data_IF_289910454354
#
_entry.id   IF_289910454354
#
_cell.length_a   1.000
_cell.length_b   1.000
_cell.length_c   1.000
_cell.angle_alpha   90.00
_cell.angle_beta   90.00
_cell.angle_gamma   90.00
#
_symmetry.space_group_name_H-M   'P 1'
#
loop_
_entity.id
_entity.type
_entity.pdbx_description
1 polymer ?
#
# COMPACT_ATOMS: atom_id res chain seq x y z
N UNK A 1 -3.99 4.96 -1.15
CA UNK A 1 -5.36 4.72 -0.29
C UNK A 1 -4.78 4.27 1.44
N UNK A 2 -5.45 5.46 1.69
CA UNK A 2 -5.00 4.38 3.74
C UNK A 2 -6.32 4.35 4.27
N UNK A 3 -7.11 3.17 5.07
CA UNK A 3 -8.03 2.96 5.69
C UNK A 3 -7.63 2.60 6.84
N UNK A 4 -8.66 3.11 8.28
CA UNK A 4 -8.13 3.34 9.44
C UNK A 4 -6.84 3.42 9.38
N UNK A 5 -5.76 4.41 8.81
CA UNK A 5 -4.67 4.83 9.08
C UNK A 5 -3.56 3.38 8.67
N UNK A 6 -4.35 2.76 8.01
CA UNK A 6 -3.48 1.79 7.33
C UNK A 6 -3.00 1.85 5.95
N UNK A 7 -1.66 1.87 4.74
CA UNK A 7 -1.71 1.91 3.66
C UNK A 7 -2.33 0.84 3.30
N UNK A 8 -3.74 1.03 2.18
CA UNK A 8 -4.43 -0.46 2.06
C UNK A 8 -3.78 -0.86 0.24
N UNK A 9 -3.61 0.43 -0.59
CA UNK A 9 -3.12 0.87 -2.04
C UNK A 9 -2.35 1.78 -2.49
N UNK A 10 -1.79 1.71 -2.65
CA UNK A 10 -0.95 2.47 -4.07
C UNK A 10 -0.93 2.51 -5.33
N UNK A 11 -1.52 3.56 -6.08
CA UNK A 11 -1.20 4.04 -7.23
C UNK A 11 -0.31 4.48 -7.99
N UNK A 12 0.77 4.05 -9.15
CA UNK A 12 1.84 4.60 -9.28
C UNK A 12 1.79 5.17 -11.35
N UNK A 13 1.81 5.62 -12.03
CA UNK A 13 2.46 7.17 -11.25
C UNK A 13 1.43 7.60 -10.71
N UNK A 14 1.94 8.90 -9.96
CA UNK A 14 0.35 9.98 -10.13
C UNK A 14 0.26 11.04 -10.78
N UNK A 15 -1.41 10.77 -10.74
CA UNK A 15 -1.99 11.27 -12.32
C UNK A 15 -2.82 12.53 -11.19
N UNK A 16 -2.50 13.48 -11.91
CA UNK A 16 -2.60 15.23 -11.49
C UNK A 16 -2.99 15.78 -12.84
N UNK A 17 -4.01 17.09 -12.76
CA UNK A 17 -4.33 18.15 -13.36
C UNK A 17 -3.58 19.03 -13.29
N UNK A 18 -2.05 18.92 -12.31
CA UNK A 18 -1.62 19.85 -12.18
C UNK A 18 -0.11 19.44 -11.97
N UNK A 19 0.27 20.26 -13.34
CA UNK A 19 1.34 19.18 -14.03
C UNK A 19 2.88 19.69 -13.31
N UNK A 20 2.90 20.54 -12.97
CA UNK A 20 4.41 21.21 -11.94
C UNK A 20 3.88 19.90 -9.97
N UNK A 21 2.96 19.65 -10.00
CA UNK A 21 2.67 19.15 -8.73
C UNK A 21 3.84 18.07 -8.43
N UNK A 22 4.35 16.75 -9.74
CA UNK A 22 4.97 15.90 -9.08
C UNK A 22 6.37 16.05 -9.15
N UNK A 23 6.92 17.96 -9.64
CA UNK A 23 8.21 18.40 -9.59
C UNK A 23 8.17 18.97 -7.82
N UNK A 24 7.49 19.51 -7.89
CA UNK A 24 6.88 20.57 -6.45
C UNK A 24 7.63 19.35 -5.44
N UNK A 25 6.75 18.15 -5.62
CA UNK A 25 6.95 17.13 -4.34
C UNK A 25 8.26 16.84 -4.19
N UNK A 26 8.48 16.04 -4.83
CA UNK A 26 9.94 15.61 -5.16
C UNK A 26 11.36 16.69 -4.83
N UNK A 27 10.86 18.21 -5.01
CA UNK A 27 12.09 19.39 -4.28
C UNK A 27 11.41 19.17 -2.89
N UNK A 28 10.69 19.00 -2.60
CA UNK A 28 10.31 18.99 -0.85
C UNK A 28 10.95 17.79 -0.16
N UNK A 29 10.62 16.29 -1.08
CA UNK A 29 11.22 15.30 -0.28
C UNK A 29 12.52 15.34 -0.40
N UNK A 30 12.93 15.94 -1.34
CA UNK A 30 14.28 15.72 -1.25
C UNK A 30 15.35 17.66 -0.65
N UNK A 31 15.29 18.21 -0.28
CA UNK A 31 15.08 19.32 0.67
C UNK A 31 14.89 18.77 1.80
N UNK A 32 13.62 17.81 1.91
CA UNK A 32 13.69 17.11 3.79
C UNK A 32 14.64 16.08 4.03
N UNK A 33 14.86 15.01 2.85
CA UNK A 33 16.00 14.29 3.12
C UNK A 33 16.97 14.86 3.25
N UNK A 34 17.78 15.97 2.65
CA UNK A 34 18.95 16.69 2.35
C UNK A 34 19.16 16.87 4.00
N UNK A 35 18.66 16.80 4.83
CA UNK A 35 19.19 17.05 6.36
C UNK A 35 19.82 16.35 7.14
N UNK A 36 19.22 15.02 6.57
CA UNK A 36 19.92 13.90 7.49
C UNK A 36 21.28 13.50 6.62
N UNK A 37 21.93 13.45 7.63
CA UNK A 37 23.55 13.18 7.34
C UNK A 37 23.58 11.40 6.65
N UNK A 38 24.86 10.85 5.74
CA UNK A 38 24.45 8.87 5.68
C UNK A 38 24.15 9.32 4.51
N UNK A 39 24.05 7.78 3.93
CA UNK A 39 23.46 7.04 2.62
C UNK A 39 21.65 5.90 2.74
N UNK A 40 21.44 5.78 1.97
CA UNK A 40 20.19 5.13 2.12
C UNK A 40 19.09 5.71 0.75
N UNK A 41 18.17 4.52 1.37
CA UNK A 41 16.61 4.61 0.87
C UNK A 41 15.60 5.59 1.68
N UNK A 42 15.01 6.75 1.24
CA UNK A 42 13.98 7.22 2.34
C UNK A 42 12.83 7.10 1.50
N UNK A 43 11.22 7.01 2.54
CA UNK A 43 10.08 7.01 1.99
C UNK A 43 9.70 8.21 2.20
N UNK A 44 9.19 9.03 1.62
CA UNK A 44 8.53 10.37 1.99
C UNK A 44 7.26 10.57 1.74
N UNK A 45 6.47 10.61 3.00
CA UNK A 45 5.44 10.71 2.28
C UNK A 45 4.35 12.30 2.81
N UNK A 46 3.96 12.62 1.74
CA UNK A 46 3.35 14.18 1.67
C UNK A 46 1.85 14.22 1.55
N UNK A 47 1.15 15.52 2.14
CA UNK A 47 -0.25 15.07 1.75
C UNK A 47 -0.32 16.67 0.61
N UNK A 48 -1.26 16.26 0.36
CA UNK A 48 -1.50 17.62 -0.99
C UNK A 48 -2.61 18.11 -0.68
N UNK A 49 -3.39 19.32 0.08
CA UNK A 49 -3.83 20.06 0.52
C UNK A 49 -4.80 20.33 -0.65
N UNK A 50 -6.42 20.81 -0.24
CA UNK A 50 -7.34 21.32 -1.45
C UNK A 50 -6.81 22.72 -2.50
N UNK A 51 -6.38 23.42 -1.12
CA UNK A 51 -5.53 24.65 -1.90
C UNK A 51 -4.55 24.67 -2.39
N UNK A 52 -4.04 22.95 -2.63
CA UNK A 52 -2.48 23.32 -3.89
C UNK A 52 -1.18 22.96 -2.39
N UNK A 53 -1.44 23.29 -1.44
CA UNK A 53 -0.14 23.21 -0.42
C UNK A 53 0.12 21.83 -0.64
N UNK A 54 1.38 21.17 -0.04
CA UNK A 54 2.03 20.22 0.39
C UNK A 54 2.80 20.44 1.63
N UNK A 55 2.10 19.24 2.26
CA UNK A 55 2.54 19.14 3.78
C UNK A 55 3.61 18.01 3.71
N UNK A 56 4.99 18.08 4.72
CA UNK A 56 5.48 16.97 5.26
C UNK A 56 5.20 15.81 5.88
N UNK A 57 4.28 15.04 5.44
CA UNK A 57 3.64 14.24 6.98
C UNK A 57 4.74 13.24 7.49
N UNK A 58 5.80 12.34 6.58
CA UNK A 58 6.52 11.58 7.73
C UNK A 58 7.86 11.30 6.43
N UNK A 59 9.18 10.98 7.41
CA UNK A 59 10.29 10.36 6.49
C UNK A 59 10.68 9.10 7.10
N UNK A 60 10.83 7.76 6.14
CA UNK A 60 10.76 6.79 6.81
C UNK A 60 12.70 6.60 6.15
N UNK A 61 13.39 6.68 7.21
CA UNK A 61 14.77 6.50 6.76
C UNK A 61 15.20 4.94 6.09
N UNK A 62 13.97 4.30 4.93
CA UNK A 62 14.49 2.84 5.28
C UNK A 62 13.39 2.35 3.69
N UNK A 63 13.44 1.38 3.14
CA UNK A 63 12.75 1.22 2.08
C UNK A 63 11.13 0.92 2.65
N UNK A 64 10.31 1.83 2.11
CA UNK A 64 9.32 1.99 2.61
C UNK A 64 7.98 1.42 1.57
N UNK A 65 7.06 0.73 2.74
CA UNK A 65 5.74 -0.07 1.87
C UNK A 65 5.73 0.67 0.96
N UNK A 66 4.93 1.77 0.68
CA UNK A 66 4.25 2.48 -0.20
C UNK A 66 5.17 2.56 -1.80
N UNK A 67 6.42 2.10 -1.91
CA UNK A 67 7.59 1.84 -3.07
C UNK A 67 7.72 0.48 -3.06
N UNK A 68 6.72 -0.14 -2.57
CA UNK A 68 7.15 -1.77 -2.71
C UNK A 68 7.01 -1.66 -4.29
N UNK A 69 6.10 -1.33 -4.57
CA UNK A 69 5.91 -1.49 -6.79
C UNK A 69 6.82 -1.34 -7.37
N UNK A 70 7.87 -1.05 -7.24
CA UNK A 70 9.42 -0.84 -7.56
C UNK A 70 10.09 -1.20 -8.10
N UNK A 71 9.72 -2.78 -7.15
CA UNK A 71 10.36 -3.99 -7.20
C UNK A 71 9.57 -4.55 -8.77
N UNK A 72 8.33 -4.55 -9.08
CA UNK A 72 8.32 -4.96 -10.38
C UNK A 72 7.66 -3.84 -11.18
N UNK A 73 7.64 -2.84 -11.28
CA UNK A 73 7.15 -1.40 -12.22
C UNK A 73 8.14 -0.81 -12.55
N UNK A 74 9.36 -0.45 -11.65
CA UNK A 74 10.28 0.58 -11.77
C UNK A 74 12.05 -0.31 -12.60
N UNK A 75 12.71 0.11 -12.95
CA UNK A 75 14.27 0.34 -13.79
C UNK A 75 14.92 -0.59 -12.57
N UNK A 76 14.70 -0.01 -11.53
CA UNK A 76 15.66 0.01 -10.09
C UNK A 76 14.63 0.28 -9.30
N UNK A 77 15.03 -0.84 -8.20
CA UNK A 77 13.73 -0.82 -7.14
C UNK A 77 14.51 0.09 -5.80
N UNK A 78 13.82 -0.07 -5.46
CA UNK A 78 13.73 0.65 -4.02
C UNK A 78 14.81 0.06 -3.02
N UNK A 79 14.97 -1.22 -3.04
CA UNK A 79 15.38 -2.30 -2.09
C UNK A 79 16.80 -2.05 -3.24
N UNK A 80 17.01 -1.86 -4.45
CA UNK A 80 18.53 -2.29 -5.12
C UNK A 80 18.80 -1.22 -4.92
N UNK A 81 18.50 0.57 -4.95
CA UNK A 81 18.96 1.86 -4.72
C UNK A 81 19.74 2.18 -3.20
N UNK A 82 19.02 1.35 -2.07
CA UNK A 82 19.18 1.42 -0.83
C UNK A 82 20.28 0.65 -0.60
N UNK A 83 20.61 -0.89 -1.70
CA UNK A 83 21.89 -1.32 -1.59
C UNK A 83 22.95 0.08 -2.09
N UNK A 84 22.87 0.14 -3.45
CA UNK A 84 23.73 0.84 -3.83
C UNK A 84 24.47 2.19 -3.48
N UNK A 85 22.93 3.15 -2.83
CA UNK A 85 23.54 3.91 -2.11
C UNK A 85 24.39 3.69 -0.69
N UNK A 86 24.24 2.94 0.06
CA UNK A 86 25.02 2.62 1.47
C UNK A 86 26.04 1.80 1.11
N UNK A 87 26.37 1.27 -0.10
CA UNK A 87 28.01 0.64 -0.82
C UNK A 87 28.53 1.53 -1.38
N UNK A 88 28.17 2.97 -1.76
CA UNK A 88 28.63 4.23 -3.03
C UNK A 88 28.65 3.74 -3.85
N UNK A 89 27.98 2.68 -4.63
CA UNK A 89 27.58 2.43 -6.21
C UNK A 89 27.05 3.54 -7.08
N UNK A 90 27.13 3.55 -8.36
CA UNK A 90 25.86 4.66 -8.88
C UNK A 90 24.63 4.08 -8.71
N UNK A 91 23.59 5.38 -8.42
CA UNK A 91 22.05 4.80 -8.15
C UNK A 91 21.69 4.20 -10.04
N UNK A 92 20.80 3.65 -9.66
CA UNK A 92 20.02 3.29 -11.02
C UNK A 92 18.70 3.83 -11.26
N UNK A 93 18.04 3.86 -12.22
CA UNK A 93 17.16 4.67 -12.64
C UNK A 93 15.98 4.02 -11.61
N UNK A 94 15.22 5.16 -11.73
CA UNK A 94 13.90 4.88 -10.74
C UNK A 94 12.98 5.21 -11.50
N UNK A 95 13.04 5.28 -13.23
CA UNK A 95 12.02 5.32 -14.11
C UNK A 95 11.36 3.99 -13.94
N UNK A 96 9.70 4.27 -14.17
CA UNK A 96 8.84 3.22 -14.57
C UNK A 96 9.25 2.68 -15.56
N UNK A 97 9.20 0.97 -15.70
CA UNK A 97 9.31 0.46 -16.84
C UNK A 97 7.85 -0.01 -17.68
N UNK A 98 7.08 0.67 -16.82
CA UNK A 98 5.73 0.42 -17.52
C UNK A 98 4.66 1.70 -17.38
N UNK A 99 3.42 1.50 -17.84
CA UNK A 99 2.87 2.75 -18.07
C UNK A 99 2.37 3.13 -16.85
N UNK A 100 1.67 1.91 -16.30
CA UNK A 100 0.91 2.43 -15.16
C UNK A 100 1.17 0.87 -14.09
N UNK A 101 1.41 1.13 -12.54
CA UNK A 101 1.27 0.43 -11.54
C UNK A 101 0.70 0.47 -10.78
N UNK A 102 0.16 -0.44 -9.46
CA UNK A 102 -0.43 -0.21 -8.68
C UNK A 102 0.37 -1.69 -7.22
N UNK A 103 0.20 -0.79 -6.12
CA UNK A 103 0.34 -2.29 -5.34
C UNK A 103 -0.95 -2.47 -4.22
N UNK A 104 -1.22 -3.87 -3.57
CA UNK A 104 -2.51 -4.18 -2.78
C UNK A 104 -1.78 -4.72 -1.38
N UNK A 105 -1.67 -4.02 -0.07
CA UNK A 105 -1.18 -4.83 1.00
C UNK A 105 -2.10 -6.23 1.20
N UNK A 106 -1.24 -6.86 1.43
CA UNK A 106 -2.47 -7.69 2.11
C UNK A 106 -2.48 -7.83 3.57
N UNK A 107 -3.36 -7.52 4.15
CA UNK A 107 -3.77 -7.64 5.78
C UNK A 107 -4.13 -8.88 6.38
N UNK A 108 -3.71 -8.81 7.91
CA UNK A 108 -4.61 -10.16 8.00
C UNK A 108 -5.84 -9.58 9.09
N UNK A 109 -6.75 -10.85 8.19
CA UNK A 109 -8.25 -10.20 8.60
C UNK A 109 -8.10 -10.96 9.84
N UNK A 110 -8.19 -11.64 10.58
CA UNK A 110 -8.29 -11.92 11.67
C UNK A 110 -7.18 -12.62 12.40
N UNK A 111 -7.30 -13.37 13.96
CA UNK A 111 -6.49 -13.90 14.69
C UNK A 111 -6.29 -15.60 14.85
N UNK A 112 -5.05 -15.99 13.86
CA UNK A 112 -4.67 -17.59 13.69
C UNK A 112 -4.86 -17.76 14.80
N UNK A 113 -4.94 -17.67 16.11
CA UNK A 113 -5.10 -18.01 17.71
C UNK A 113 -6.36 -18.78 17.44
N UNK A 114 -7.58 -17.56 17.35
CA UNK A 114 -8.53 -17.58 17.36
C UNK A 114 -9.63 -18.32 16.43
N UNK A 115 -9.10 -18.43 14.88
CA UNK A 115 -9.45 -18.41 13.89
C UNK A 115 -8.68 -19.18 13.02
N UNK A 116 -9.06 -20.70 12.91
CA UNK A 116 -7.89 -22.06 11.98
C UNK A 116 -7.83 -21.46 10.89
N UNK A 117 -8.65 -20.50 9.92
CA UNK A 117 -8.95 -19.99 8.58
C UNK A 117 -8.88 -19.09 8.52
N UNK A 118 -7.75 -18.21 9.50
CA UNK A 118 -7.61 -16.42 9.39
C UNK A 118 -6.42 -16.52 8.28
N UNK A 119 -5.58 -17.66 7.87
CA UNK A 119 -4.56 -17.40 7.07
C UNK A 119 -5.20 -17.44 5.80
N UNK A 120 -6.23 -18.49 5.67
CA UNK A 120 -6.73 -18.77 4.60
C UNK A 120 -7.56 -17.61 3.77
N UNK A 121 -8.30 -17.31 4.60
CA UNK A 121 -9.18 -15.68 4.61
C UNK A 121 -8.84 -14.30 3.90
N UNK A 122 -7.18 -14.18 4.59
CA UNK A 122 -6.46 -13.65 4.49
C UNK A 122 -5.56 -13.45 3.16
N UNK A 123 -5.21 -14.83 2.56
CA UNK A 123 -4.64 -15.05 1.16
C UNK A 123 -5.59 -15.42 0.29
N UNK A 124 -6.87 -14.92 0.39
CA UNK A 124 -8.27 -15.08 -0.77
C UNK A 124 -7.36 -14.52 -1.78
N UNK A 125 -7.12 -12.90 -1.98
CA UNK A 125 -6.53 -12.12 -3.12
C UNK A 125 -5.73 -12.72 -3.53
N UNK A 126 -4.39 -13.34 -2.88
CA UNK A 126 -3.10 -14.03 -3.59
C UNK A 126 -3.75 -14.90 -4.45
N UNK A 127 -4.82 -15.94 -4.30
CA UNK A 127 -5.22 -16.85 -5.64
C UNK A 127 -5.98 -16.45 -6.28
N UNK A 128 -6.57 -15.37 -6.06
CA UNK A 128 -7.33 -14.21 -7.38
C UNK A 128 -6.24 -14.09 -8.26
N UNK A 129 -5.11 -13.37 -7.87
CA UNK A 129 -3.88 -12.82 -8.31
C UNK A 129 -3.73 -13.68 -9.34
N UNK A 130 -3.34 -14.93 -9.24
CA UNK A 130 -2.84 -15.61 -10.02
C UNK A 130 -3.23 -16.30 -11.26
N UNK A 131 -4.72 -15.64 -11.46
CA UNK A 131 -4.97 -15.68 -12.65
C UNK A 131 -5.45 -14.16 -13.23
N UNK A 132 -4.78 -13.17 -12.80
CA UNK A 132 -4.51 -11.65 -13.01
C UNK A 132 -3.64 -11.23 -13.93
N UNK A 133 -3.53 -11.07 -14.94
CA UNK A 133 -2.36 -10.52 -15.83
C UNK A 133 -1.45 -9.49 -15.28
N UNK A 134 -0.13 -9.78 -14.88
CA UNK A 134 0.72 -7.93 -14.60
C UNK A 134 0.61 -7.93 -13.03
N UNK A 135 -0.70 -9.28 -12.31
CA UNK A 135 -0.19 -9.53 -10.70
C UNK A 135 1.33 -9.93 -10.48
N UNK A 136 1.36 -9.83 -9.80
CA UNK A 136 3.20 -10.07 -9.07
C UNK A 136 3.28 -10.37 -7.41
N UNK A 137 2.88 -12.15 -6.63
CA UNK A 137 2.83 -11.75 -4.90
C UNK A 137 4.20 -11.49 -4.37
N UNK A 138 3.93 -11.18 -3.05
CA UNK A 138 5.58 -10.99 -2.35
C UNK A 138 4.83 -11.31 -1.05
N UNK A 139 5.18 -12.16 -0.45
CA UNK A 139 4.38 -12.95 0.54
C UNK A 139 6.07 -12.98 1.73
N UNK A 140 5.64 -12.10 3.02
CA UNK A 140 6.09 -12.06 3.91
C UNK A 140 7.24 -13.00 4.78
N UNK A 141 6.17 -14.21 4.46
CA UNK A 141 6.34 -15.34 5.37
C UNK A 141 7.06 -15.25 7.12
N UNK A 142 5.73 -14.41 7.20
CA UNK A 142 5.43 -14.12 8.66
C UNK A 142 4.85 -15.04 9.36
N UNK A 143 4.98 -15.60 10.99
CA UNK A 143 4.65 -16.31 11.67
C UNK A 143 3.61 -15.79 12.20
N UNK A 144 2.46 -16.74 11.80
CA UNK A 144 1.11 -15.87 12.87
C UNK A 144 0.56 -14.57 11.86
N UNK A 145 -1.14 -14.80 11.70
CA UNK A 145 -1.71 -13.77 11.35
C UNK A 145 -2.67 -13.24 12.23
N UNK A 146 -2.56 -11.71 12.46
CA UNK A 146 -3.82 -11.14 13.12
C UNK A 146 -4.06 -9.62 12.50
N UNK A 147 -5.25 -9.36 12.52
CA UNK A 147 -5.91 -8.34 11.89
C UNK A 147 -4.42 -6.88 12.34
N UNK A 148 -5.00 -6.22 10.71
CA UNK A 148 -4.13 -5.48 10.26
C UNK A 148 -2.65 -5.65 9.82
N UNK A 149 -1.90 -6.78 10.44
CA UNK A 149 -0.76 -6.99 9.99
C UNK A 149 -0.56 -7.08 8.47
N UNK A 150 0.28 -6.45 8.54
CA UNK A 150 0.64 -6.59 6.79
C UNK A 150 1.84 -7.78 6.46
N UNK A 151 0.59 -9.26 5.85
CA UNK A 151 1.39 -10.21 5.84
C UNK A 151 1.46 -10.40 3.77
N UNK A 152 1.95 -9.73 3.64
CA UNK A 152 2.68 -9.43 2.03
C UNK A 152 1.96 -8.40 1.48
N UNK A 153 2.24 -8.41 0.25
CA UNK A 153 1.62 -7.26 -0.77
C UNK A 153 1.82 -8.04 -2.12
N UNK A 154 0.48 -7.49 -2.98
CA UNK A 154 0.36 -8.01 -4.82
C UNK A 154 1.01 -6.56 -5.69
N UNK A 155 1.49 -6.89 -6.15
CA UNK A 155 1.50 -5.75 -7.49
C UNK A 155 0.89 -6.15 -8.60
N UNK A 156 0.28 -5.07 -8.95
CA UNK A 156 -0.20 -4.99 -10.56
C UNK A 156 0.31 -4.12 -11.90
N UNK A 157 0.79 -4.50 -12.45
CA UNK A 157 1.42 -3.65 -13.91
C UNK A 157 0.28 -3.83 -14.95
N UNK A 158 0.68 -2.65 -15.83
CA UNK A 158 -0.07 -2.91 -16.88
C UNK A 158 -0.08 -1.65 -18.08
N UNK A 159 -0.34 -1.78 -18.92
CA UNK A 159 -0.16 -0.57 -20.06
C UNK A 159 -1.08 0.15 -19.91
N UNK A 160 -1.99 0.72 -19.02
CA UNK A 160 -2.56 2.01 -18.55
C UNK A 160 -3.07 1.97 -17.25
N UNK A 161 -3.51 2.91 -16.82
CA UNK A 161 -4.29 2.77 -15.33
C UNK A 161 -5.78 1.94 -15.54
N UNK A 162 -6.21 2.47 -17.17
CA UNK A 162 -7.45 1.57 -16.90
C UNK A 162 -7.57 0.50 -16.67
N UNK A 163 -6.46 -0.64 -17.37
CA UNK A 163 -6.44 -1.92 -17.20
C UNK A 163 -5.75 -2.06 -15.77
N UNK A 164 -5.06 -1.28 -14.91
CA UNK A 164 -4.11 -1.55 -13.78
C UNK A 164 -5.83 -1.85 -13.12
N UNK A 165 -6.55 -0.41 -12.75
CA UNK A 165 -7.63 -0.19 -11.83
C UNK A 165 -8.30 -1.21 -11.97
N UNK A 166 -8.65 -1.58 -13.69
CA UNK A 166 -9.49 -2.86 -13.80
C UNK A 166 -9.18 -4.35 -13.63
N UNK A 167 -7.76 -4.53 -13.21
CA UNK A 167 -7.16 -5.73 -12.43
C UNK A 167 -7.17 -5.32 -10.88
N UNK A 168 -7.14 -4.57 -10.45
CA UNK A 168 -6.95 -4.16 -9.04
C UNK A 168 -8.80 -3.97 -8.49
N UNK A 169 -9.66 -3.91 -9.26
CA UNK A 169 -10.86 -4.02 -8.69
C UNK A 169 -11.02 -5.37 -8.49
N UNK A 170 -10.68 -6.71 -9.28
CA UNK A 170 -10.93 -7.54 -9.14
C UNK A 170 -9.84 -8.55 -7.91
N UNK A 171 -9.08 -7.70 -7.64
CA UNK A 171 -8.21 -8.37 -6.34
C UNK A 171 -9.13 -7.62 -4.61
N UNK A 172 -9.85 -6.31 -5.31
CA UNK A 172 -10.59 -5.88 -4.26
C UNK A 172 -12.04 -6.32 -4.47
N UNK A 173 -12.20 -6.94 -4.73
CA UNK A 173 -14.01 -7.46 -4.91
C UNK A 173 -13.55 -8.65 -3.93
N UNK A 174 -12.45 -9.33 -4.04
CA UNK A 174 -12.14 -10.91 -3.47
C UNK A 174 -11.36 -10.69 -1.86
N UNK A 175 -11.00 -9.49 -1.72
CA UNK A 175 -10.57 -8.59 -0.42
C UNK A 175 -11.63 -8.53 0.55
N UNK A 176 -13.00 -7.73 -0.22
CA UNK A 176 -14.16 -7.57 0.47
C UNK A 176 -14.77 -8.92 0.88
N UNK A 177 -14.66 -9.56 -0.36
CA UNK A 177 -15.79 -10.96 0.25
C UNK A 177 -15.14 -12.11 1.67
N UNK A 178 -13.56 -11.17 1.37
CA UNK A 178 -12.59 -12.36 2.02
C UNK A 178 -12.79 -11.74 3.88
N UNK A 179 -13.44 -10.47 3.75
CA UNK A 179 -13.23 -9.74 5.09
C UNK A 179 -14.81 -9.89 5.57
N UNK A 180 -16.17 -9.99 5.20
CA UNK A 180 -16.95 -10.22 5.30
C UNK A 180 -17.28 -11.52 5.63
N UNK A 181 -16.65 -12.89 4.88
CA UNK A 181 -16.47 -14.13 5.86
C UNK A 181 -15.90 -14.39 7.09
N UNK A 182 -15.27 -13.13 6.85
CA UNK A 182 -14.43 -13.35 8.32
C UNK A 182 -15.34 -12.75 9.50
N UNK A 183 -15.78 -11.44 9.19
CA UNK A 183 -17.08 -11.01 9.96
C UNK A 183 -17.95 -11.51 10.51
N UNK A 184 -18.53 -12.37 9.57
CA UNK A 184 -19.71 -13.36 9.56
C UNK A 184 -18.95 -14.77 10.90
N UNK A 185 -17.85 -15.42 10.74
CA UNK A 185 -17.68 -16.08 11.56
C UNK A 185 -16.94 -15.90 13.11
N UNK A 186 -17.34 -14.41 13.59
CA UNK A 186 -17.30 -14.13 14.89
C UNK A 186 -18.36 -13.87 15.22
N UNK A 187 -18.51 -14.52 16.66
CA UNK A 187 -19.44 -14.81 17.59
C UNK A 187 -20.45 -13.39 17.60
N UNK A 188 -21.04 -13.58 17.35
CA UNK A 188 -22.16 -11.81 17.68
C UNK A 188 -21.34 -11.22 18.88
N UNK A 189 -21.47 -9.76 18.85
CA UNK A 189 -20.85 -9.46 20.38
C UNK A 189 -22.18 -8.43 19.97
N UNK A 190 -22.87 -8.22 21.12
CA UNK A 190 -23.78 -7.66 21.45
C UNK A 190 -23.73 -6.08 21.87
N UNK A 191 -22.52 -6.52 22.43
CA UNK A 191 -22.27 -4.85 22.90
C UNK A 191 -21.44 -4.12 22.39
N UNK A 192 -20.67 -4.51 21.41
CA UNK A 192 -20.20 -3.92 20.28
C UNK A 192 -21.22 -3.38 19.49
N UNK A 193 -22.31 -3.96 19.14
CA UNK A 193 -23.41 -3.17 18.09
C UNK A 193 -24.24 -2.63 18.83
N UNK A 194 -24.34 -2.56 20.01
CA UNK A 194 -24.31 -1.14 20.86
C UNK A 194 -23.94 -0.09 20.99
N UNK A 195 -22.51 -0.12 20.95
CA UNK A 195 -21.56 0.97 20.93
C UNK A 195 -21.28 1.60 19.13
N UNK A 196 -21.87 0.92 18.28
CA UNK A 196 -21.89 1.44 17.17
C UNK A 196 -23.13 2.06 16.63
N UNK A 197 -24.78 1.80 17.76
CA UNK A 197 -25.88 2.26 17.58
C UNK A 197 -25.97 3.27 18.34
N UNK A 198 -24.49 3.81 18.66
CA UNK A 198 -24.84 4.82 19.82
C UNK A 198 -24.15 5.73 19.73
N UNK A 199 -23.46 5.93 18.33
CA UNK A 199 -22.51 6.76 17.86
C UNK A 199 -23.33 7.64 17.04
N UNK A 200 -23.53 9.06 17.34
CA UNK A 200 -24.44 9.96 16.47
C UNK A 200 -24.40 10.26 14.97
N UNK A 201 -25.38 9.86 13.98
CA UNK A 201 -24.31 10.31 12.64
C UNK A 201 -23.64 11.57 12.67
N UNK A 202 -23.13 11.60 11.93
CA UNK A 202 -22.48 13.15 11.45
C UNK A 202 -22.86 14.39 11.29
N UNK A 203 -23.04 15.00 12.06
CA UNK A 203 -24.22 16.26 11.67
C UNK A 203 -25.43 16.65 12.54
N UNK A 204 -25.64 15.43 13.69
CA UNK A 204 -26.79 15.74 14.79
C UNK A 204 -26.35 17.41 15.74
N UNK A 205 -27.16 17.89 16.03
CA UNK A 205 -27.09 19.07 16.64
C UNK A 205 -26.70 18.75 18.72
#
# INVERSE_FOLDING_TARGET
VHENSICHSVYAPLRTHQPELPQRACQIAERAVATFEGAGIFGVELFLLKDGTILLNEIAPRPHNSGHYTMDACETSQFENHLRAILGLPLGSTALKVPSAAMLNILGLADLSKDQDALAKTLAPVLRSLSVPGATVHLYGKSGCRPGRKMGHINVVGPSDAHVRHRMSQLLDELERAQIAAHESKPWDAEAAKRRAAVPPPGAP
#
